data_IF_638795791683
#
_entry.id   IF_638795791683
#
_cell.length_a   1.000
_cell.length_b   1.000
_cell.length_c   1.000
_cell.angle_alpha   90.00
_cell.angle_beta   90.00
_cell.angle_gamma   90.00
#
_symmetry.space_group_name_H-M   'P 1'
#
loop_
_entity.id
_entity.type
_entity.pdbx_description
1 polymer ?
#
# COMPACT_ATOMS: atom_id res chain seq x y z
N UNK A 1 -35.25 -12.33 -7.35
CA UNK A 1 -34.27 -11.58 -8.22
C UNK A 1 -33.21 -12.15 -8.23
N UNK A 2 -32.65 -12.74 -9.61
CA UNK A 2 -30.77 -12.56 -9.75
C UNK A 2 -30.37 -11.26 -9.31
N UNK A 3 -29.88 -10.69 -8.37
CA UNK A 3 -28.97 -9.61 -8.88
C UNK A 3 -27.67 -10.58 -9.89
N UNK A 4 -27.55 -9.87 -10.95
CA UNK A 4 -26.52 -10.05 -11.56
C UNK A 4 -25.36 -8.93 -11.05
N UNK A 5 -24.44 -10.37 -10.45
CA UNK A 5 -23.24 -9.94 -9.75
C UNK A 5 -22.76 -9.59 -10.79
N UNK A 6 -22.43 -8.18 -11.36
CA UNK A 6 -21.39 -8.13 -12.25
C UNK A 6 -19.61 -8.48 -11.29
N UNK A 7 -19.48 -9.60 -11.94
CA UNK A 7 -17.66 -9.98 -11.68
C UNK A 7 -17.42 -8.85 -12.39
N UNK A 8 -16.86 -7.63 -11.32
CA UNK A 8 -15.63 -7.11 -11.43
C UNK A 8 -14.63 -7.89 -11.30
N UNK A 9 -13.31 -8.26 -12.25
CA UNK A 9 -12.42 -8.68 -13.25
C UNK A 9 -11.43 -7.59 -12.68
N UNK A 10 -10.59 -8.05 -11.79
CA UNK A 10 -9.47 -6.66 -11.64
C UNK A 10 -8.72 -7.04 -12.94
N UNK A 11 -8.05 -5.68 -13.36
CA UNK A 11 -7.03 -5.76 -14.91
C UNK A 11 -5.66 -5.41 -14.36
N UNK A 12 -4.74 -6.61 -13.58
CA UNK A 12 -3.68 -6.74 -13.12
C UNK A 12 -2.88 -5.89 -14.33
N UNK A 13 -3.12 -5.99 -15.51
CA UNK A 13 -2.26 -5.24 -16.53
C UNK A 13 -2.20 -3.62 -16.29
N UNK A 14 -2.97 -2.80 -15.84
CA UNK A 14 -3.19 -1.44 -15.22
C UNK A 14 -1.76 -1.13 -14.95
N UNK A 15 -1.25 -1.31 -14.02
CA UNK A 15 -0.22 -0.62 -13.59
C UNK A 15 1.14 -2.44 -13.13
N UNK A 16 2.10 -1.36 -12.79
CA UNK A 16 3.10 -2.48 -12.11
C UNK A 16 2.60 -2.64 -10.84
N UNK A 17 3.63 -3.50 -10.20
CA UNK A 17 3.43 -3.88 -8.77
C UNK A 17 3.59 -2.34 -7.87
N UNK A 18 4.94 -1.48 -8.27
CA UNK A 18 5.23 -0.40 -7.45
C UNK A 18 4.15 0.45 -8.00
N UNK A 19 3.51 0.74 -8.95
CA UNK A 19 1.93 1.54 -9.44
C UNK A 19 0.50 1.24 -8.61
N UNK A 20 0.59 -0.07 -8.23
CA UNK A 20 -0.72 -0.37 -7.70
C UNK A 20 -0.51 -0.61 -6.30
N UNK A 21 0.85 -0.90 -5.54
CA UNK A 21 1.14 -0.27 -4.28
C UNK A 21 1.09 1.32 -3.77
N UNK A 22 2.08 2.12 -5.12
CA UNK A 22 1.78 3.84 -4.80
C UNK A 22 -0.01 4.21 -4.91
N UNK A 23 -1.11 3.69 -5.69
CA UNK A 23 -2.38 4.02 -5.96
C UNK A 23 -3.11 3.05 -4.56
N UNK A 24 -2.61 2.18 -4.21
CA UNK A 24 -3.55 1.83 -2.91
C UNK A 24 -2.73 2.32 -1.82
N UNK A 25 -1.71 3.37 -1.59
CA UNK A 25 -1.34 4.09 -0.68
C UNK A 25 -2.00 5.27 -0.71
N UNK A 26 -2.57 5.75 -2.00
CA UNK A 26 -3.19 7.18 -2.31
C UNK A 26 -4.74 6.58 -1.96
N UNK A 27 -5.07 5.43 -2.35
CA UNK A 27 -6.76 4.56 -1.66
C UNK A 27 -6.72 5.10 -0.46
N UNK A 28 -5.46 4.37 0.14
CA UNK A 28 -5.79 4.28 2.02
C UNK A 28 -5.77 5.88 2.38
N UNK A 29 -4.96 6.71 2.01
CA UNK A 29 -4.66 8.34 2.30
C UNK A 29 -6.32 8.78 1.93
N UNK A 30 -7.15 8.31 1.23
CA UNK A 30 -8.21 9.03 0.77
C UNK A 30 -9.05 8.52 1.70
N UNK A 31 -9.55 6.98 1.52
CA UNK A 31 -10.18 6.39 2.71
C UNK A 31 -10.13 7.03 4.13
N UNK A 32 -8.52 7.01 4.54
CA UNK A 32 -8.40 7.90 5.95
C UNK A 32 -9.08 9.22 5.74
N UNK A 33 -9.31 10.29 4.55
CA UNK A 33 -9.53 11.32 4.66
C UNK A 33 -11.48 11.05 4.40
N UNK A 34 -11.96 9.78 4.21
CA UNK A 34 -13.38 9.95 4.29
C UNK A 34 -14.16 9.11 5.17
N UNK A 35 -12.84 8.42 6.14
CA UNK A 35 -13.53 7.33 7.46
C UNK A 35 -14.05 8.50 8.38
N UNK A 36 -14.76 9.40 8.57
CA UNK A 36 -15.26 9.45 9.95
C UNK A 36 -16.54 8.86 9.67
N UNK A 37 -16.85 7.29 9.05
CA UNK A 37 -17.63 6.81 9.23
C UNK A 37 -17.82 5.83 11.00
N UNK A 38 -17.64 6.81 11.52
CA UNK A 38 -18.41 6.21 13.06
C UNK A 38 -20.14 7.42 12.94
N UNK A 39 -20.69 7.19 13.78
CA UNK A 39 -21.84 7.53 12.97
C UNK A 39 -22.82 8.68 14.23
N UNK A 40 -22.25 9.84 13.16
CA UNK A 40 -22.26 11.15 13.86
C UNK A 40 -21.23 12.05 13.26
N UNK A 41 -21.85 12.32 12.02
CA UNK A 41 -22.22 13.17 10.99
C UNK A 41 -21.15 14.38 10.79
N UNK A 42 -20.52 13.94 10.02
CA UNK A 42 -19.34 14.82 9.05
C UNK A 42 -18.89 15.97 9.97
N UNK A 43 -17.51 14.82 10.57
CA UNK A 43 -16.46 16.09 10.30
C UNK A 43 -15.08 15.82 10.01
N UNK A 44 -14.74 16.41 8.76
CA UNK A 44 -13.37 16.40 8.26
C UNK A 44 -12.40 15.94 9.44
N UNK A 45 -11.80 14.46 9.54
CA UNK A 45 -10.81 14.35 10.73
C UNK A 45 -10.15 15.15 11.13
N UNK A 46 -10.52 16.37 11.92
CA UNK A 46 -9.73 17.47 12.83
C UNK A 46 -8.36 17.29 13.24
N UNK A 47 -8.14 16.25 13.80
CA UNK A 47 -6.94 15.69 14.66
C UNK A 47 -6.19 15.23 13.42
N UNK A 48 -6.45 14.59 12.04
CA UNK A 48 -5.51 13.95 11.25
C UNK A 48 -5.14 15.79 10.72
N UNK A 49 -5.52 16.56 10.57
CA UNK A 49 -4.89 18.12 10.44
C UNK A 49 -4.42 18.93 11.40
N UNK A 50 -4.38 18.43 12.32
CA UNK A 50 -4.05 19.18 13.42
C UNK A 50 -2.56 17.99 13.74
N UNK A 51 -2.71 17.17 13.36
CA UNK A 51 -0.82 16.05 13.14
C UNK A 51 -0.42 16.17 11.83
N UNK A 52 -1.16 17.15 10.88
CA UNK A 52 -0.69 17.26 9.54
C UNK A 52 -0.03 18.61 10.00
N UNK A 53 -0.27 19.38 10.58
CA UNK A 53 -0.07 21.04 10.72
C UNK A 53 1.28 20.68 11.74
N UNK A 54 0.64 19.82 12.53
CA UNK A 54 1.99 19.67 13.65
C UNK A 54 3.30 18.79 13.23
N UNK A 55 3.05 17.87 11.87
CA UNK A 55 3.69 17.11 11.66
C UNK A 55 4.82 18.04 10.54
N UNK A 56 5.63 18.77 10.93
CA UNK A 56 6.52 19.55 10.16
C UNK A 56 7.78 18.99 9.09
N UNK A 57 7.51 17.46 9.30
CA UNK A 57 8.68 16.82 8.04
C UNK A 57 8.47 16.62 6.89
N UNK A 58 9.52 17.28 6.48
CA UNK A 58 8.89 17.36 4.84
C UNK A 58 8.98 16.30 4.12
N UNK A 59 7.75 16.48 3.81
CA UNK A 59 6.78 15.14 2.67
C UNK A 59 7.55 15.63 1.53
N UNK A 60 8.05 14.53 0.92
CA UNK A 60 9.02 14.93 -0.74
C UNK A 60 7.72 15.13 -1.74
N UNK A 61 7.91 15.76 -2.15
CA UNK A 61 7.19 16.10 -3.36
C UNK A 61 6.47 15.54 -4.24
N UNK A 62 6.38 14.33 -4.57
CA UNK A 62 6.06 12.93 -5.07
C UNK A 62 4.79 12.65 -5.00
N UNK A 63 4.27 13.92 -3.58
CA UNK A 63 2.80 14.03 -2.59
C UNK A 63 1.46 13.77 -3.90
N UNK A 64 1.68 14.05 -4.30
CA UNK A 64 0.23 13.71 -5.44
C UNK A 64 0.38 13.12 -6.46
N UNK A 65 -0.24 11.71 -5.95
CA UNK A 65 -0.63 10.33 -6.45
C UNK A 65 -2.07 10.44 -6.40
N UNK A 66 -2.75 11.17 -7.53
CA UNK A 66 -4.17 11.08 -7.42
C UNK A 66 -3.99 9.54 -7.50
N UNK A 67 -5.54 9.50 -6.22
CA UNK A 67 -6.04 7.80 -6.71
C UNK A 67 -7.15 7.83 -7.49
N UNK A 68 -6.57 6.36 -8.41
CA UNK A 68 -7.18 6.41 -9.66
C UNK A 68 -8.05 4.79 -9.78
N UNK A 69 -7.59 4.17 -8.50
CA UNK A 69 -8.15 3.17 -8.07
C UNK A 69 -9.46 2.98 -7.43
N UNK A 70 -10.31 1.69 -8.14
CA UNK A 70 -11.79 1.75 -7.45
C UNK A 70 -11.29 1.32 -5.67
N UNK A 71 -12.71 0.71 -5.50
CA UNK A 71 -12.46 0.40 -4.21
C UNK A 71 -12.26 -0.94 -4.09
N UNK A 72 -13.28 -1.76 -4.81
CA UNK A 72 -12.99 -2.89 -5.69
C UNK A 72 -11.48 -3.53 -5.67
N UNK A 73 -10.36 -2.63 -7.05
CA UNK A 73 -9.48 -3.17 -7.23
C UNK A 73 -8.28 -2.79 -6.01
N UNK A 74 -8.64 -1.88 -4.95
CA UNK A 74 -7.94 -1.38 -3.57
C UNK A 74 -8.10 -2.62 -2.02
N UNK A 75 -9.41 -3.50 -2.39
CA UNK A 75 -9.91 -4.79 -1.78
C UNK A 75 -8.94 -5.69 -2.00
N UNK A 76 -9.06 -5.48 -3.80
CA UNK A 76 -7.94 -7.11 -4.14
C UNK A 76 -6.66 -6.61 -4.04
N UNK A 77 -5.63 -5.66 -3.74
CA UNK A 77 -4.49 -5.54 -3.53
C UNK A 77 -4.40 -5.79 -1.91
N UNK A 78 -5.28 -5.22 -0.91
CA UNK A 78 -5.20 -5.69 0.22
C UNK A 78 -5.14 -7.15 0.20
N UNK A 79 -5.80 -8.13 -0.27
CA UNK A 79 -5.92 -9.23 0.10
C UNK A 79 -4.64 -9.76 -0.14
N UNK A 80 -4.25 -9.39 -1.29
CA UNK A 80 -2.99 -10.24 -2.07
C UNK A 80 -1.77 -9.78 -0.81
N UNK A 81 -1.99 -8.60 -0.09
CA UNK A 81 -0.66 -8.42 0.45
C UNK A 81 -1.16 -8.74 2.24
N UNK A 82 -2.49 -9.14 2.51
CA UNK A 82 -3.07 -9.62 3.73
C UNK A 82 -2.53 -11.69 3.43
N UNK A 83 -3.02 -12.18 2.15
CA UNK A 83 -2.61 -13.06 1.65
C UNK A 83 -0.67 -13.64 1.86
N UNK A 84 -0.03 -12.76 1.95
CA UNK A 84 1.47 -13.04 2.36
C UNK A 84 1.78 -12.90 3.65
N UNK A 85 1.30 -11.83 4.55
CA UNK A 85 1.32 -11.94 5.59
C UNK A 85 0.94 -12.69 6.85
N UNK A 86 -0.31 -13.62 6.07
CA UNK A 86 -0.81 -14.47 6.74
C UNK A 86 -0.62 -15.81 6.44
N UNK A 87 0.01 -15.76 5.42
CA UNK A 87 0.69 -17.28 4.61
C UNK A 87 1.85 -18.08 5.50
N UNK A 88 1.89 -19.19 5.56
CA UNK A 88 2.12 -20.41 6.81
C UNK A 88 3.75 -20.34 6.20
N UNK A 89 3.69 -20.54 4.80
CA UNK A 89 4.64 -20.84 3.88
C UNK A 89 5.82 -19.51 3.86
N UNK A 90 5.24 -18.19 3.83
CA UNK A 90 5.90 -17.38 3.47
C UNK A 90 6.99 -17.30 5.06
N UNK A 91 8.16 -17.01 5.08
CA UNK A 91 9.18 -16.91 6.21
C UNK A 91 9.12 -15.59 6.59
N UNK A 92 9.54 -15.42 8.00
CA UNK A 92 9.95 -14.52 8.36
C UNK A 92 10.82 -12.82 7.24
N UNK A 93 11.81 -13.31 6.86
CA UNK A 93 12.39 -12.75 5.95
C UNK A 93 11.77 -12.26 4.80
N UNK A 94 10.44 -13.08 4.27
CA UNK A 94 9.69 -12.43 3.52
C UNK A 94 8.79 -11.65 3.68
N UNK A 95 8.15 -11.62 5.41
CA UNK A 95 7.42 -11.01 5.46
C UNK A 95 7.74 -9.58 6.32
N UNK A 96 9.35 -9.68 6.77
CA UNK A 96 9.57 -8.47 6.73
C UNK A 96 10.12 -7.60 5.43
N UNK A 97 10.80 -8.37 4.59
CA UNK A 97 10.71 -7.78 3.14
C UNK A 97 9.64 -7.32 2.74
N UNK A 98 8.65 -7.76 2.63
CA UNK A 98 7.19 -7.12 2.47
C UNK A 98 7.05 -6.09 3.34
N UNK A 99 7.24 -5.88 4.28
CA UNK A 99 7.02 -4.36 5.66
C UNK A 99 7.88 -3.73 4.98
N UNK A 100 9.04 -3.73 4.60
CA UNK A 100 9.85 -2.39 3.69
C UNK A 100 9.49 -2.40 2.85
N UNK A 101 8.56 -2.72 2.13
CA UNK A 101 7.89 -2.56 0.92
C UNK A 101 6.97 -1.61 0.89
N UNK A 102 5.87 -2.53 1.35
CA UNK A 102 4.48 -1.41 2.06
C UNK A 102 5.46 0.27 2.73
N UNK A 103 5.97 -0.31 3.47
CA UNK A 103 6.36 1.33 3.94
C UNK A 103 7.04 2.08 3.31
N UNK A 104 7.94 1.84 1.75
CA UNK A 104 8.38 2.45 1.19
C UNK A 104 7.39 3.06 -0.27
N UNK A 105 6.44 2.24 -0.56
CA UNK A 105 5.69 2.21 -1.68
C UNK A 105 4.41 2.76 -1.64
N UNK A 106 3.36 2.02 -0.50
CA UNK A 106 1.85 2.74 0.19
C UNK A 106 2.18 3.29 1.07
N UNK A 107 2.87 3.60 1.91
CA UNK A 107 3.31 4.69 3.03
C UNK A 107 4.22 5.89 2.24
N UNK A 108 4.55 5.58 1.04
CA UNK A 108 5.58 6.98 0.44
C UNK A 108 6.82 7.13 1.21
N UNK A 109 6.97 6.35 2.26
CA UNK A 109 8.73 6.78 2.77
C UNK A 109 9.89 6.48 2.06
N UNK A 110 10.11 7.34 1.97
CA UNK A 110 11.89 7.48 1.21
C UNK A 110 12.67 6.39 1.98
N UNK A 111 13.50 5.69 1.29
CA UNK A 111 14.08 4.24 1.49
C UNK A 111 15.35 4.48 3.07
N UNK A 112 15.65 6.19 3.33
CA UNK A 112 16.40 6.79 4.17
C UNK A 112 15.32 5.76 5.97
N UNK A 113 14.03 6.78 5.69
CA UNK A 113 12.93 6.61 6.76
C UNK A 113 12.65 5.33 7.05
N UNK A 114 12.69 4.13 6.12
CA UNK A 114 12.56 2.88 5.94
C UNK A 114 13.60 2.01 6.94
N UNK A 115 14.77 2.61 6.37
CA UNK A 115 15.96 1.93 7.09
C UNK A 115 16.25 2.25 8.48
N UNK A 116 15.67 3.78 8.87
CA UNK A 116 15.65 4.39 10.02
C UNK A 116 14.86 3.20 10.89
N UNK A 117 13.14 3.15 10.49
CA UNK A 117 12.17 2.48 11.23
C UNK A 117 12.45 0.94 11.67
N UNK A 118 13.10 0.52 10.53
CA UNK A 118 13.25 -0.83 10.54
C UNK A 118 14.56 -0.68 11.51
N UNK A 119 15.63 -0.38 11.64
CA UNK A 119 16.80 -0.78 12.72
C UNK A 119 17.85 -1.22 11.37
N UNK A 120 18.12 -0.75 10.39
CA UNK A 120 18.82 -1.18 9.11
C UNK A 120 19.58 -0.18 8.30
N UNK A 121 20.48 -1.00 7.26
CA UNK A 121 21.17 0.36 6.72
C UNK A 121 20.22 0.38 5.56
N UNK A 122 20.46 2.01 4.72
CA UNK A 122 19.80 2.74 3.66
C UNK A 122 19.83 1.26 2.63
N UNK A 123 21.07 0.52 2.22
CA UNK A 123 21.27 -0.51 1.38
C UNK A 123 20.59 -1.72 1.76
N UNK A 124 20.28 -2.22 2.83
CA UNK A 124 19.55 -3.37 3.27
C UNK A 124 18.38 -3.08 2.99
N UNK A 125 17.61 -1.81 3.12
CA UNK A 125 16.60 -1.58 2.64
C UNK A 125 15.73 -1.54 1.46
N UNK A 126 16.97 -1.10 1.01
CA UNK A 126 16.86 -1.45 -0.69
C UNK A 126 16.66 -2.43 -1.58
N UNK A 127 17.69 -3.33 -0.66
CA UNK A 127 17.80 -4.71 -0.99
C UNK A 127 16.30 -5.86 -0.60
N UNK A 128 15.75 -5.36 0.54
CA UNK A 128 14.35 -5.52 1.04
C UNK A 128 13.07 -5.65 0.32
N UNK A 129 13.38 -4.04 0.11
CA UNK A 129 12.31 -4.10 -0.96
C UNK A 129 12.61 -4.04 -2.39
N UNK A 130 13.55 -4.44 -2.89
CA UNK A 130 13.92 -5.28 -3.94
C UNK A 130 13.71 -6.59 -4.27
N UNK A 131 13.91 -7.57 -3.45
CA UNK A 131 13.64 -8.74 -3.03
C UNK A 131 12.11 -9.15 -2.41
N UNK A 132 11.35 -8.12 -2.02
CA UNK A 132 9.51 -7.97 -1.79
C UNK A 132 9.18 -8.07 -2.95
N UNK A 133 9.49 -7.22 -4.31
CA UNK A 133 8.89 -7.23 -5.18
C UNK A 133 9.19 -8.33 -6.50
N UNK A 134 10.09 -8.83 -6.18
CA UNK A 134 10.41 -9.60 -7.19
C UNK A 134 9.78 -11.26 -6.32
N UNK A 135 9.22 -11.29 -5.17
CA UNK A 135 8.66 -12.27 -4.32
C UNK A 135 7.42 -12.02 -5.02
N UNK A 136 6.85 -10.80 -4.99
CA UNK A 136 5.44 -10.86 -5.50
C UNK A 136 4.88 -11.38 -6.71
N UNK A 137 5.86 -10.64 -7.54
CA UNK A 137 5.50 -11.08 -8.96
C UNK A 137 5.97 -12.15 -9.47
N UNK A 138 6.29 -13.02 -8.72
CA UNK A 138 6.66 -14.79 -8.69
C UNK A 138 5.44 -15.05 -8.09
N UNK A 139 5.09 -15.00 -6.70
CA UNK A 139 4.04 -15.48 -6.10
C UNK A 139 2.14 -15.30 -6.82
N UNK A 140 2.30 -14.14 -7.02
CA UNK A 140 1.07 -14.49 -7.83
C UNK A 140 1.44 -14.68 -9.14
N UNK A 141 0.66 -15.97 -9.99
CA UNK A 141 0.41 -16.30 -11.56
C UNK A 141 -0.32 -14.92 -12.12
N UNK A 142 -0.73 -13.63 -11.83
CA UNK A 142 -1.83 -12.62 -12.32
C UNK A 142 -0.32 -11.37 -12.23
N UNK A 143 0.53 -11.52 -11.59
CA UNK A 143 1.66 -10.53 -12.07
C UNK A 143 3.01 -10.89 -12.53
N UNK A 144 2.86 -12.03 -12.83
CA UNK A 144 4.24 -12.60 -13.64
C UNK A 144 4.22 -12.21 -15.33
N UNK A 145 3.35 -11.21 -15.68
CA UNK A 145 3.61 -10.88 -17.17
C UNK A 145 4.16 -9.55 -17.28
N UNK A 146 4.60 -8.85 -16.33
CA UNK A 146 4.52 -7.51 -15.99
C UNK A 146 6.06 -7.29 -16.15
#
# INVERSE_FOLDING_TARGET
MNAMVKTEVMDWAKYNIDGWLEQFGAWCETVRMKGGDLPDGLHVNQIYWLIREADKTPRNSKCYIKCEISDFEADQIQDLLKGVFQSKTADFTTKFALMCLVKNKVENKGLSRVAQETNQSKAQAAIMVSCARFYLAGHDKRLRNQ
#
